data_IF_229620713559
#
_entry.id   IF_229620713559
#
_cell.length_a   1.000
_cell.length_b   1.000
_cell.length_c   1.000
_cell.angle_alpha   90.00
_cell.angle_beta   90.00
_cell.angle_gamma   90.00
#
_symmetry.space_group_name_H-M   'P 1'
#
loop_
_entity.id
_entity.type
_entity.pdbx_description
1 polymer ?
#
# COMPACT_ATOMS: atom_id res chain seq x y z
N UNK A 1 3.10 13.56 46.75
CA UNK A 1 1.43 13.11 46.45
C UNK A 1 1.48 14.48 45.17
N UNK A 2 1.73 15.79 45.10
CA UNK A 2 1.38 15.82 43.97
C UNK A 2 2.11 15.73 42.56
N UNK A 3 3.22 16.19 42.90
CA UNK A 3 4.67 15.60 42.08
C UNK A 3 4.63 14.38 41.55
N UNK A 4 4.22 13.23 42.21
CA UNK A 4 3.81 11.83 42.11
C UNK A 4 2.52 11.65 40.71
N UNK A 5 0.88 12.50 41.28
CA UNK A 5 0.62 12.67 40.31
C UNK A 5 0.49 12.82 39.13
N UNK A 6 1.33 14.15 38.81
CA UNK A 6 1.86 14.81 38.27
C UNK A 6 2.66 14.17 36.94
N UNK A 7 4.14 13.57 38.01
CA UNK A 7 4.46 12.17 36.67
C UNK A 7 3.77 11.11 36.11
N UNK A 8 2.57 10.58 37.07
CA UNK A 8 1.84 9.84 35.86
C UNK A 8 0.91 10.31 35.09
N UNK A 9 0.73 11.55 35.07
CA UNK A 9 0.34 12.19 33.78
C UNK A 9 1.53 12.49 33.09
N UNK A 10 2.02 12.89 33.07
CA UNK A 10 3.16 12.98 32.24
C UNK A 10 3.58 11.84 31.96
N UNK A 11 4.00 10.75 32.58
CA UNK A 11 4.27 9.26 32.15
C UNK A 11 3.26 8.85 31.20
N UNK A 12 2.51 9.04 31.31
CA UNK A 12 1.16 8.45 30.47
C UNK A 12 0.45 9.24 29.30
N UNK A 13 1.44 9.95 28.92
CA UNK A 13 1.50 10.65 27.36
C UNK A 13 2.31 10.38 26.33
N UNK A 14 1.74 10.50 25.35
CA UNK A 14 2.76 9.89 23.93
C UNK A 14 3.83 10.69 23.75
N UNK A 15 4.67 9.76 23.13
CA UNK A 15 6.04 10.59 22.81
C UNK A 15 6.15 10.15 21.06
N UNK A 16 6.15 11.26 20.41
CA UNK A 16 6.29 11.41 18.65
C UNK A 16 7.31 11.82 18.27
N UNK A 17 8.48 11.06 17.73
CA UNK A 17 9.96 11.49 18.02
C UNK A 17 10.51 11.94 19.20
N UNK A 18 11.40 13.35 19.20
CA UNK A 18 11.78 13.54 20.76
C UNK A 18 10.81 14.14 21.38
N UNK A 19 10.06 14.12 21.14
CA UNK A 19 8.86 15.40 22.25
C UNK A 19 7.67 14.21 22.71
N UNK A 20 7.57 14.83 23.36
CA UNK A 20 6.56 14.09 24.76
C UNK A 20 5.29 15.05 24.37
N UNK A 21 4.03 14.74 24.01
CA UNK A 21 2.84 16.00 23.87
C UNK A 21 2.39 15.88 25.19
N UNK A 22 2.39 16.93 25.91
CA UNK A 22 1.71 17.27 27.20
C UNK A 22 0.40 17.07 26.43
N UNK A 23 -0.55 17.24 28.11
CA UNK A 23 -2.16 16.94 28.14
C UNK A 23 -2.81 18.29 27.78
N UNK A 24 -3.73 18.06 27.68
CA UNK A 24 -4.51 18.85 26.99
C UNK A 24 -4.79 20.57 27.95
N UNK A 25 -4.86 19.98 29.16
CA UNK A 25 -5.15 21.10 30.07
C UNK A 25 -3.38 22.03 30.01
N UNK A 26 -1.93 21.45 30.35
CA UNK A 26 -1.21 21.94 29.79
C UNK A 26 -0.97 22.72 28.53
N UNK A 27 -1.58 22.08 27.30
CA UNK A 27 -1.38 22.93 26.41
C UNK A 27 -2.01 24.30 25.97
N UNK A 28 -3.40 24.10 27.06
CA UNK A 28 -3.67 25.61 26.72
C UNK A 28 -2.97 26.69 27.78
N UNK A 29 -2.39 26.56 28.69
CA UNK A 29 -1.46 27.09 29.69
C UNK A 29 -0.07 27.47 28.77
N UNK A 30 0.20 26.61 27.66
CA UNK A 30 1.40 27.13 26.82
C UNK A 30 1.03 27.98 26.19
N UNK A 31 0.02 27.62 25.39
CA UNK A 31 -0.91 28.49 24.08
C UNK A 31 -0.94 30.14 25.18
N UNK A 32 -1.48 30.21 26.19
CA UNK A 32 -1.48 31.59 27.14
C UNK A 32 0.01 31.69 27.05
N UNK A 33 0.86 31.36 27.56
CA UNK A 33 2.36 31.73 27.94
C UNK A 33 3.08 32.01 26.36
N UNK A 34 2.50 31.19 25.77
CA UNK A 34 2.96 31.48 24.05
C UNK A 34 2.83 33.10 23.60
N UNK A 35 1.37 33.27 23.35
CA UNK A 35 0.60 34.44 23.54
C UNK A 35 1.12 35.77 24.18
N UNK A 36 1.43 35.49 25.18
CA UNK A 36 1.59 36.59 26.35
C UNK A 36 3.14 37.23 26.38
N UNK A 37 4.26 35.87 26.62
CA UNK A 37 5.57 36.12 26.84
C UNK A 37 5.86 37.04 25.59
N UNK A 38 6.53 38.32 25.70
CA UNK A 38 6.80 39.63 24.77
C UNK A 38 8.37 39.55 25.28
N UNK A 39 8.85 39.17 25.94
CA UNK A 39 10.20 39.53 27.08
C UNK A 39 10.90 38.44 26.43
N UNK A 40 12.73 38.70 26.62
CA UNK A 40 13.69 38.03 26.16
C UNK A 40 14.58 37.39 27.18
N UNK A 41 13.96 37.57 28.81
CA UNK A 41 14.75 36.86 29.91
C UNK A 41 14.38 36.01 30.55
N UNK A 42 13.41 35.01 29.99
CA UNK A 42 12.89 33.97 29.89
C UNK A 42 12.10 33.40 31.53
N UNK A 43 11.51 34.77 31.87
CA UNK A 43 11.28 35.09 33.43
C UNK A 43 9.52 35.28 33.03
N UNK A 44 8.70 34.46 33.55
CA UNK A 44 7.15 34.99 33.71
C UNK A 44 6.45 34.84 34.39
N UNK A 45 5.53 35.78 35.44
CA UNK A 45 5.00 36.21 35.96
C UNK A 45 3.69 36.41 36.06
N UNK A 46 2.55 36.42 37.23
CA UNK A 46 1.06 36.43 37.12
C UNK A 46 0.67 37.89 36.22
N UNK A 47 1.72 39.02 36.44
CA UNK A 47 1.30 40.28 35.58
C UNK A 47 1.34 39.85 33.89
N UNK A 48 1.80 38.90 33.54
CA UNK A 48 2.26 38.75 32.22
C UNK A 48 1.64 38.13 31.26
N UNK A 49 0.75 37.00 31.70
CA UNK A 49 -0.44 36.13 30.99
C UNK A 49 -1.48 36.48 32.10
N UNK A 50 -2.97 36.11 31.21
CA UNK A 50 -3.86 36.03 32.06
C UNK A 50 -4.49 34.47 32.33
N UNK A 51 -4.50 34.04 33.31
CA UNK A 51 -4.64 32.76 33.80
C UNK A 51 -6.00 32.63 33.85
N UNK A 52 -6.42 31.43 32.78
CA UNK A 52 -7.91 30.78 32.86
C UNK A 52 -8.28 30.77 34.35
N UNK A 53 -9.60 31.07 34.03
CA UNK A 53 -10.89 30.73 35.66
C UNK A 53 -10.29 29.25 36.17
N UNK A 54 -10.84 27.86 35.08
CA UNK A 54 -10.52 27.21 35.49
C UNK A 54 -9.18 26.59 35.69
N UNK A 55 -8.28 27.44 35.70
CA UNK A 55 -7.20 26.81 36.09
C UNK A 55 -6.35 27.11 37.71
N UNK A 56 -6.96 28.61 37.85
CA UNK A 56 -6.69 28.91 39.04
C UNK A 56 -6.28 28.37 40.32
N UNK A 57 -7.12 27.57 40.70
CA UNK A 57 -6.83 26.84 41.52
C UNK A 57 -5.98 25.28 41.31
N UNK A 58 -5.79 25.15 40.48
CA UNK A 58 -4.56 23.76 39.73
C UNK A 58 -3.30 24.49 39.33
N UNK A 59 -3.09 25.75 39.81
CA UNK A 59 -2.32 26.24 38.22
C UNK A 59 -0.05 25.55 39.04
N UNK A 60 -0.33 25.22 40.08
CA UNK A 60 0.56 24.71 40.77
C UNK A 60 1.27 23.65 40.53
N UNK A 61 -0.02 22.69 40.28
CA UNK A 61 -0.05 21.38 39.53
C UNK A 61 0.33 21.71 38.43
N UNK A 62 -0.12 22.59 37.31
CA UNK A 62 -0.15 22.64 36.04
C UNK A 62 1.87 23.33 35.79
N UNK A 63 1.85 23.89 36.53
CA UNK A 63 3.71 24.10 36.53
C UNK A 63 4.15 23.10 37.14
N UNK A 64 4.01 21.91 38.55
CA UNK A 64 4.53 20.72 38.09
C UNK A 64 4.73 19.76 37.04
N UNK A 65 3.80 19.69 36.32
CA UNK A 65 3.66 18.94 34.65
C UNK A 65 4.51 19.74 33.90
N UNK A 66 4.82 20.76 34.01
CA UNK A 66 5.23 21.57 32.74
C UNK A 66 6.59 21.33 33.40
N UNK A 67 7.22 21.32 34.11
CA UNK A 67 8.56 21.15 34.53
C UNK A 67 9.42 19.46 34.43
N UNK A 68 8.15 19.02 34.74
CA UNK A 68 8.79 17.43 34.25
C UNK A 68 8.32 17.21 32.64
N UNK A 69 7.70 18.03 31.71
CA UNK A 69 7.87 17.62 30.31
C UNK A 69 8.86 18.37 30.10
N UNK A 70 9.60 19.09 31.10
CA UNK A 70 10.99 19.77 30.41
C UNK A 70 10.64 21.30 29.75
N UNK A 71 9.42 22.23 29.99
CA UNK A 71 8.57 23.50 29.58
C UNK A 71 9.20 24.06 30.16
N UNK A 72 9.81 23.91 31.98
CA UNK A 72 10.12 25.13 32.30
C UNK A 72 10.90 24.48 33.17
N UNK A 73 12.10 25.58 34.31
CA UNK A 73 13.05 25.20 34.56
C UNK A 73 12.52 25.07 36.10
N UNK A 74 11.84 26.07 36.61
CA UNK A 74 11.91 26.27 38.23
C UNK A 74 10.32 27.05 37.86
N UNK A 75 9.63 27.23 39.46
CA UNK A 75 8.20 28.04 39.50
C UNK A 75 8.40 28.01 40.78
N UNK A 76 7.88 29.28 41.40
CA UNK A 76 8.08 30.13 42.80
C UNK A 76 6.37 30.35 43.25
N UNK A 77 5.82 30.26 44.37
CA UNK A 77 4.44 30.58 44.61
C UNK A 77 4.62 31.53 46.18
N UNK A 78 3.78 32.45 46.15
CA UNK A 78 4.34 33.73 46.90
C UNK A 78 3.06 34.20 47.84
N UNK A 79 3.08 33.98 48.89
CA UNK A 79 2.02 34.22 50.27
C UNK A 79 0.69 35.02 49.79
N UNK A 80 1.22 35.56 48.61
CA UNK A 80 0.17 36.57 48.03
C UNK A 80 -0.92 36.27 47.31
N UNK A 81 -0.36 34.91 46.25
CA UNK A 81 -0.67 34.18 45.09
C UNK A 81 -0.12 34.86 43.55
N UNK A 82 0.85 35.15 44.48
CA UNK A 82 2.00 35.86 43.14
C UNK A 82 3.17 34.94 42.95
N UNK A 83 2.79 35.05 41.41
CA UNK A 83 3.93 33.36 41.66
C UNK A 83 5.15 33.81 39.83
N UNK A 84 6.56 33.20 40.33
CA UNK A 84 6.92 33.33 39.08
C UNK A 84 7.38 31.76 38.47
N UNK A 85 7.77 31.78 37.00
CA UNK A 85 8.35 30.61 36.45
C UNK A 85 9.47 31.24 35.41
N UNK A 86 9.89 29.96 35.43
CA UNK A 86 11.36 30.40 34.65
C UNK A 86 11.34 29.06 33.28
N UNK A 87 10.95 29.74 31.80
CA UNK A 87 10.30 29.09 30.90
C UNK A 87 11.88 28.84 29.96
N UNK A 88 11.45 27.73 29.67
CA UNK A 88 12.58 27.04 28.80
C UNK A 88 12.30 27.41 27.17
N UNK A 89 13.28 27.26 25.83
CA UNK A 89 12.71 28.12 24.91
C UNK A 89 12.24 26.62 23.93
N UNK A 90 12.06 25.47 24.84
CA UNK A 90 11.18 24.70 23.90
C UNK A 90 10.03 24.59 24.40
N UNK A 91 9.02 25.74 25.30
CA UNK A 91 8.04 25.84 25.32
C UNK A 91 7.37 27.22 23.80
N UNK A 92 8.11 27.86 23.51
CA UNK A 92 7.82 28.62 22.33
C UNK A 92 8.01 28.12 21.34
N UNK A 93 8.78 26.64 21.11
CA UNK A 93 8.14 26.19 19.76
C UNK A 93 7.90 24.70 19.84
N UNK A 94 7.54 24.34 21.18
CA UNK A 94 6.65 23.53 21.53
C UNK A 94 5.49 23.15 20.19
N UNK A 95 4.23 24.46 19.76
CA UNK A 95 3.37 23.77 18.77
C UNK A 95 4.19 23.29 17.33
N UNK A 96 5.36 24.15 16.86
CA UNK A 96 5.94 23.86 15.53
C UNK A 96 6.48 22.75 15.88
N UNK A 97 7.44 22.20 17.11
CA UNK A 97 7.95 20.76 16.99
C UNK A 97 7.00 20.02 17.42
N UNK A 98 6.10 20.08 18.28
CA UNK A 98 4.80 19.09 18.12
C UNK A 98 4.52 18.77 16.57
N UNK A 99 3.48 19.80 15.57
CA UNK A 99 3.49 19.69 14.31
C UNK A 99 4.42 18.86 13.46
N UNK A 100 5.86 19.20 13.76
CA UNK A 100 6.46 18.54 12.64
C UNK A 100 6.67 17.34 13.32
N UNK A 101 7.03 16.69 14.30
CA UNK A 101 7.57 15.40 14.56
C UNK A 101 6.05 14.64 14.01
N UNK A 102 4.84 14.94 14.54
CA UNK A 102 3.45 14.06 13.95
C UNK A 102 3.79 14.33 12.48
N UNK A 103 4.07 15.20 11.19
CA UNK A 103 3.99 14.95 10.45
C UNK A 103 5.63 14.27 9.82
N UNK A 104 6.38 14.36 10.18
CA UNK A 104 7.48 12.91 10.27
C UNK A 104 7.27 11.79 10.67
N UNK A 105 6.34 11.33 11.67
CA UNK A 105 5.86 10.50 12.08
C UNK A 105 4.66 9.89 10.66
N UNK A 106 4.14 10.92 9.96
CA UNK A 106 3.40 10.22 9.04
C UNK A 106 4.04 10.29 8.16
N UNK A 107 5.20 10.20 7.73
CA UNK A 107 6.38 10.18 6.62
C UNK A 107 6.12 8.33 7.06
N UNK A 108 5.89 7.24 7.05
CA UNK A 108 5.47 5.81 6.69
C UNK A 108 5.78 6.42 5.07
N UNK A 109 6.50 5.23 4.55
CA UNK A 109 6.76 5.02 3.08
C UNK A 109 5.75 4.60 2.37
N UNK A 110 4.42 5.04 2.62
CA UNK A 110 2.88 4.66 1.79
C UNK A 110 3.18 4.62 0.39
N UNK A 111 2.84 3.39 -0.36
CA UNK A 111 3.04 3.52 -1.67
C UNK A 111 1.11 3.10 -1.73
N UNK A 112 0.50 4.45 -2.53
CA UNK A 112 -0.67 3.72 -3.40
C UNK A 112 -0.52 3.64 -4.23
N UNK A 113 -1.00 2.35 -4.83
CA UNK A 113 -1.54 2.06 -6.34
C UNK A 113 -2.86 1.65 -6.13
N UNK A 114 -3.41 2.74 -7.35
CA UNK A 114 -4.96 3.16 -7.53
C UNK A 114 -4.63 2.15 -9.05
N UNK A 115 -5.83 1.66 -8.94
CA UNK A 115 -6.45 0.43 -10.25
C UNK A 115 -7.87 1.37 -10.35
N UNK A 116 -8.19 1.79 -11.78
CA UNK A 116 -9.32 1.95 -12.11
C UNK A 116 -10.25 0.82 -13.28
N UNK A 117 -10.90 0.85 -13.80
CA UNK A 117 -11.57 -0.44 -14.51
C UNK A 117 -11.41 -1.78 -14.13
N UNK A 118 -11.58 -2.24 -15.24
CA UNK A 118 -11.00 -3.89 -15.12
C UNK A 118 -9.57 -3.93 -15.17
N UNK A 119 -8.85 -5.18 -14.33
CA UNK A 119 -7.84 -5.42 -14.41
C UNK A 119 -7.13 -6.44 -14.34
N UNK A 120 -6.97 -7.45 -15.25
CA UNK A 120 -6.76 -9.13 -14.78
C UNK A 120 -4.75 -8.74 -14.98
N UNK A 121 -4.43 -9.77 -14.21
CA UNK A 121 -3.13 -10.18 -14.48
C UNK A 121 -1.89 -9.57 -13.42
N UNK A 122 -2.24 -8.66 -12.58
CA UNK A 122 -1.52 -7.53 -11.86
C UNK A 122 -0.79 -8.21 -10.93
N UNK A 123 0.62 -8.16 -11.13
CA UNK A 123 1.74 -8.63 -10.27
C UNK A 123 2.57 -7.15 -9.71
N UNK A 124 2.43 -6.79 -8.43
CA UNK A 124 2.97 -5.33 -8.10
C UNK A 124 4.62 -6.31 -7.10
N UNK A 125 5.55 -5.92 -7.37
CA UNK A 125 7.06 -6.01 -6.31
C UNK A 125 7.56 -4.93 -5.95
N UNK A 126 8.19 -5.44 -4.37
CA UNK A 126 8.89 -4.13 -3.87
C UNK A 126 10.38 -5.05 -3.35
N UNK A 127 11.14 -4.19 -3.31
CA UNK A 127 12.25 -4.52 -2.78
C UNK A 127 12.92 -5.92 -2.92
N UNK A 128 13.12 -5.99 -4.20
CA UNK A 128 13.30 -7.29 -4.45
C UNK A 128 14.87 -7.32 -5.27
N UNK A 129 15.72 -7.33 -4.11
CA UNK A 129 17.53 -7.42 -4.61
C UNK A 129 17.45 -9.22 -4.86
N UNK A 130 18.22 -9.24 -6.45
CA UNK A 130 18.61 -10.63 -6.54
C UNK A 130 17.23 -11.73 -6.70
N UNK A 131 16.10 -10.97 -7.18
CA UNK A 131 14.82 -12.27 -7.45
C UNK A 131 14.44 -12.16 -8.97
N UNK A 132 14.46 -13.57 -9.29
CA UNK A 132 13.66 -13.86 -10.45
C UNK A 132 12.16 -14.14 -10.10
N UNK A 133 11.23 -13.63 -11.15
CA UNK A 133 10.05 -13.73 -10.87
C UNK A 133 9.60 -14.41 -12.47
N UNK A 134 9.01 -15.17 -11.73
CA UNK A 134 8.26 -16.16 -12.81
C UNK A 134 6.59 -16.27 -12.51
N UNK A 135 6.00 -15.98 -13.71
CA UNK A 135 4.40 -15.74 -13.19
C UNK A 135 3.80 -17.13 -14.20
N UNK A 136 3.68 -18.02 -13.98
CA UNK A 136 3.03 -19.17 -14.65
C UNK A 136 1.59 -18.89 -14.44
N UNK A 137 0.77 -18.40 -16.05
CA UNK A 137 -0.57 -18.81 -16.29
C UNK A 137 -1.17 -19.81 -16.00
N UNK A 138 -1.55 -20.38 -15.76
CA UNK A 138 -1.98 -21.86 -15.74
C UNK A 138 -3.65 -21.47 -16.19
N UNK A 139 -3.93 -21.09 -17.58
CA UNK A 139 -4.88 -20.98 -18.19
C UNK A 139 -6.26 -22.12 -18.32
N UNK A 140 -6.05 -23.70 -17.71
CA UNK A 140 -6.83 -24.28 -17.31
C UNK A 140 -6.64 -24.89 -19.05
N UNK A 141 -5.80 -25.08 -19.89
CA UNK A 141 -5.94 -25.33 -21.22
C UNK A 141 -6.01 -26.76 -21.07
N UNK A 142 -6.77 -27.33 -21.87
CA UNK A 142 -7.20 -28.82 -21.93
C UNK A 142 -6.39 -29.49 -23.04
N UNK A 143 -5.07 -29.48 -22.75
CA UNK A 143 -3.91 -30.41 -23.57
C UNK A 143 -4.85 -31.80 -24.35
N UNK A 144 -5.26 -32.97 -23.33
CA UNK A 144 -5.84 -33.53 -23.65
C UNK A 144 -6.88 -34.17 -24.54
N UNK A 145 -7.98 -32.98 -24.20
CA UNK A 145 -9.29 -32.36 -25.26
C UNK A 145 -8.43 -32.20 -26.92
N UNK A 146 -7.64 -31.25 -27.26
CA UNK A 146 -6.66 -30.72 -28.03
C UNK A 146 -5.98 -31.95 -28.71
N UNK A 147 -5.31 -33.05 -28.07
CA UNK A 147 -4.99 -34.65 -28.54
C UNK A 147 -5.77 -35.19 -29.13
N UNK A 148 -7.27 -35.33 -28.54
CA UNK A 148 -8.32 -36.13 -29.32
C UNK A 148 -8.92 -35.48 -30.13
N UNK A 149 -9.28 -34.34 -30.50
CA UNK A 149 -9.26 -33.35 -31.59
C UNK A 149 -8.51 -33.55 -32.96
N UNK A 150 -7.07 -33.79 -32.22
CA UNK A 150 -6.39 -34.20 -33.91
C UNK A 150 -6.15 -35.82 -34.14
N UNK A 151 -5.75 -36.30 -32.78
CA UNK A 151 -6.56 -37.74 -33.55
C UNK A 151 -7.94 -38.16 -34.26
N UNK A 152 -8.41 -37.54 -33.69
CA UNK A 152 -10.17 -37.37 -34.94
C UNK A 152 -10.17 -37.13 -36.12
N UNK A 153 -9.01 -35.83 -36.14
CA UNK A 153 -8.90 -35.75 -37.72
C UNK A 153 -8.34 -36.51 -38.65
N UNK A 154 -7.04 -36.80 -37.76
CA UNK A 154 -6.23 -37.85 -38.38
C UNK A 154 -6.97 -39.08 -39.00
N UNK A 155 -7.90 -39.86 -38.53
CA UNK A 155 -8.75 -40.72 -38.49
C UNK A 155 -9.03 -40.51 -40.57
N UNK A 156 -9.39 -39.52 -40.94
CA UNK A 156 -9.52 -38.77 -42.05
C UNK A 156 -8.51 -38.84 -42.65
N UNK A 157 -7.19 -38.88 -42.98
CA UNK A 157 -5.85 -38.73 -43.27
C UNK A 157 -6.22 -39.40 -45.01
N UNK A 158 -6.26 -40.48 -44.99
CA UNK A 158 -6.67 -41.22 -46.81
C UNK A 158 -7.48 -40.80 -47.21
N UNK A 159 -8.05 -39.50 -46.99
CA UNK A 159 -9.32 -38.09 -48.14
C UNK A 159 -8.55 -37.25 -47.93
N UNK A 160 -7.40 -36.73 -46.88
CA UNK A 160 -7.15 -35.51 -47.19
C UNK A 160 -6.59 -35.45 -48.51
N UNK A 161 -6.05 -35.81 -49.33
CA UNK A 161 -5.66 -35.46 -50.11
C UNK A 161 -6.33 -35.29 -51.36
N UNK A 162 -7.30 -35.90 -51.35
CA UNK A 162 -8.53 -35.77 -52.68
C UNK A 162 -9.41 -34.32 -52.02
N UNK A 163 -9.60 -34.22 -51.08
CA UNK A 163 -10.11 -33.18 -50.27
C UNK A 163 -9.51 -31.54 -50.51
N UNK A 164 -8.68 -31.95 -50.20
CA UNK A 164 -7.71 -30.77 -49.75
C UNK A 164 -6.40 -30.23 -50.48
N UNK A 165 -6.38 -31.27 -51.51
CA UNK A 165 -5.78 -31.04 -52.68
C UNK A 165 -4.20 -30.78 -52.09
N UNK A 166 -3.41 -28.96 -52.68
CA UNK A 166 -2.51 -28.89 -52.14
C UNK A 166 -2.02 -28.72 -50.78
N UNK A 167 -3.26 -28.12 -50.11
CA UNK A 167 -3.07 -27.95 -49.42
C UNK A 167 -3.46 -28.76 -47.96
N UNK A 168 -3.65 -30.16 -48.25
CA UNK A 168 -3.79 -31.48 -47.58
C UNK A 168 -1.77 -32.01 -46.94
N UNK A 169 -1.01 -31.40 -47.15
CA UNK A 169 0.40 -31.58 -46.94
C UNK A 169 1.02 -30.35 -45.81
N UNK A 170 -0.07 -29.01 -45.81
CA UNK A 170 -0.17 -28.27 -45.24
C UNK A 170 -0.73 -28.43 -43.45
N UNK A 171 -2.02 -29.14 -43.80
CA UNK A 171 -2.80 -29.36 -42.71
C UNK A 171 -2.26 -30.50 -42.18
N UNK A 172 -1.35 -31.55 -42.57
CA UNK A 172 -0.27 -32.43 -42.03
C UNK A 172 0.52 -32.32 -40.68
N UNK A 173 1.43 -31.08 -41.58
CA UNK A 173 2.50 -30.31 -41.04
C UNK A 173 2.13 -30.12 -39.52
N UNK A 174 0.88 -28.60 -39.44
CA UNK A 174 0.33 -28.49 -38.65
C UNK A 174 -0.27 -29.43 -37.54
N UNK A 175 -1.05 -30.45 -38.06
CA UNK A 175 -1.44 -31.18 -36.72
C UNK A 175 -0.01 -32.12 -36.47
N UNK A 176 1.01 -32.18 -36.74
CA UNK A 176 2.13 -32.96 -36.02
C UNK A 176 2.52 -31.60 -35.14
N UNK A 177 2.61 -30.09 -36.00
CA UNK A 177 3.23 -29.67 -34.93
C UNK A 177 2.43 -29.31 -33.84
N UNK A 178 0.94 -29.39 -33.25
CA UNK A 178 -0.03 -29.57 -32.64
C UNK A 178 0.21 -30.73 -31.80
N UNK A 179 0.80 -32.05 -32.05
CA UNK A 179 0.97 -33.02 -31.71
C UNK A 179 1.66 -33.08 -31.05
N UNK A 180 3.46 -32.30 -31.10
CA UNK A 180 4.48 -32.12 -30.89
C UNK A 180 3.87 -31.19 -29.32
N UNK A 181 3.59 -30.34 -29.84
CA UNK A 181 3.31 -28.83 -28.91
C UNK A 181 2.54 -30.13 -27.40
N UNK A 182 1.30 -30.35 -27.78
CA UNK A 182 0.50 -30.76 -26.85
C UNK A 182 1.19 -32.12 -25.70
N UNK A 183 1.90 -33.24 -26.76
CA UNK A 183 3.04 -33.86 -25.81
C UNK A 183 3.81 -33.51 -25.12
N UNK A 184 4.57 -32.22 -25.14
CA UNK A 184 5.17 -31.34 -24.56
C UNK A 184 4.33 -30.15 -23.58
N UNK A 185 3.42 -30.15 -23.68
CA UNK A 185 2.95 -28.81 -22.88
C UNK A 185 2.93 -27.58 -23.32
N UNK A 186 3.30 -27.40 -23.90
CA UNK A 186 4.61 -25.77 -24.29
C UNK A 186 3.15 -25.03 -25.22
N UNK A 187 3.33 -23.67 -25.07
CA UNK A 187 2.17 -22.58 -25.12
C UNK A 187 1.28 -22.71 -25.96
N UNK A 188 0.17 -22.54 -25.41
CA UNK A 188 -1.33 -22.55 -25.55
C UNK A 188 -1.92 -21.85 -26.96
N UNK A 189 -1.18 -20.37 -27.02
CA UNK A 189 -1.24 -19.38 -28.02
C UNK A 189 -1.10 -20.14 -28.92
N UNK A 190 0.37 -20.45 -28.93
CA UNK A 190 1.07 -21.56 -30.24
C UNK A 190 -0.18 -22.59 -30.95
N UNK A 191 -0.73 -23.35 -30.15
CA UNK A 191 -1.56 -24.25 -30.66
C UNK A 191 -2.77 -23.70 -30.87
N UNK A 192 -3.17 -22.66 -30.19
CA UNK A 192 -4.74 -22.01 -30.52
C UNK A 192 -4.41 -21.70 -31.74
N UNK A 193 -2.99 -20.90 -32.42
CA UNK A 193 -3.30 -19.92 -33.65
C UNK A 193 -3.10 -21.37 -35.15
N UNK A 194 -2.39 -22.82 -34.57
CA UNK A 194 -2.54 -23.73 -35.15
C UNK A 194 -3.61 -24.49 -35.67
N UNK A 195 -4.78 -24.48 -34.51
CA UNK A 195 -6.12 -24.84 -35.01
C UNK A 195 -6.47 -23.72 -35.49
N UNK A 196 -6.72 -22.47 -35.44
CA UNK A 196 -7.09 -21.60 -36.50
C UNK A 196 -6.70 -21.81 -37.97
N UNK A 197 -5.14 -22.18 -38.12
CA UNK A 197 -5.05 -22.16 -39.45
C UNK A 197 -5.70 -23.66 -39.67
N UNK A 198 -6.50 -24.83 -39.36
CA UNK A 198 -6.58 -25.84 -39.42
C UNK A 198 -8.03 -25.72 -40.01
N UNK A 199 -8.81 -24.93 -38.89
CA UNK A 199 -10.25 -24.54 -39.29
C UNK A 199 -10.46 -23.48 -40.47
N UNK A 200 -9.52 -22.57 -40.83
CA UNK A 200 -9.31 -21.81 -41.83
C UNK A 200 -9.06 -22.11 -43.14
N UNK A 201 -8.34 -23.33 -43.08
CA UNK A 201 -7.76 -24.45 -44.55
C UNK A 201 -9.05 -25.20 -44.62
N UNK A 202 -9.90 -25.68 -43.90
CA UNK A 202 -11.05 -26.44 -43.98
C UNK A 202 -12.47 -25.65 -44.27
N UNK A 203 -12.19 -24.42 -43.85
CA UNK A 203 -13.59 -23.59 -44.40
C UNK A 203 -12.89 -23.03 -46.00
N UNK A 204 -11.73 -23.29 -46.26
CA UNK A 204 -11.33 -22.99 -47.88
C UNK A 204 -11.59 -23.93 -48.69
N UNK A 205 -11.81 -24.90 -48.23
CA UNK A 205 -12.57 -26.46 -48.72
C UNK A 205 -14.26 -26.74 -48.85
N UNK A 206 -14.86 -25.49 -48.68
CA UNK A 206 -16.13 -25.16 -48.26
C UNK A 206 -16.80 -25.52 -48.91
N UNK A 207 -17.24 -27.58 -48.73
CA UNK A 207 -17.99 -28.72 -50.07
C UNK A 207 -18.07 -30.17 -49.29
N UNK A 208 -16.81 -30.05 -48.83
CA UNK A 208 -17.01 -31.60 -48.50
C UNK A 208 -16.80 -32.25 -47.03
N UNK A 209 -17.54 -32.99 -47.06
CA UNK A 209 -17.88 -34.30 -45.84
C UNK A 209 -17.17 -34.03 -45.08
N UNK A 210 -15.98 -34.17 -45.04
CA UNK A 210 -15.01 -34.56 -44.26
C UNK A 210 -14.53 -32.93 -43.85
N UNK A 211 -14.25 -31.93 -44.42
CA UNK A 211 -14.21 -30.39 -44.01
C UNK A 211 -15.34 -29.84 -43.10
N UNK A 212 -16.71 -30.47 -43.50
CA UNK A 212 -17.28 -30.19 -42.59
C UNK A 212 -16.94 -31.33 -40.74
N UNK A 213 -16.76 -31.97 -41.21
CA UNK A 213 -16.63 -32.73 -40.15
C UNK A 213 -15.19 -32.42 -38.78
N UNK A 214 -14.41 -31.85 -40.00
CA UNK A 214 -13.06 -31.17 -39.12
C UNK A 214 -13.49 -29.91 -38.54
N UNK A 215 -14.21 -29.34 -39.26
CA UNK A 215 -15.00 -27.57 -38.65
C UNK A 215 -16.13 -28.04 -37.21
N UNK A 216 -16.28 -29.57 -37.33
CA UNK A 216 -17.56 -29.36 -35.81
C UNK A 216 -16.57 -29.86 -34.86
N UNK A 217 -15.15 -30.26 -34.93
CA UNK A 217 -14.73 -30.56 -34.19
C UNK A 217 -13.66 -29.25 -33.08
N UNK A 218 -13.78 -28.26 -34.03
CA UNK A 218 -12.78 -27.00 -33.87
C UNK A 218 -13.81 -25.96 -33.51
#
# INVERSE_FOLDING_TARGET
MQEERAASIVNGQPTFGEIKIIDSTAEGLVANICDGYKRNDYKLTNNDIEIPEYLERDLQFEFEKLKQYGLISQYAYYISGVWEISILPSILSYFQDKENAMNQGQKTNSYTNIFNGDVSDIQIQQGTKNSTQTKNVNNGFDYDAVGKIIEQIRKYDGMLDSEFGESASELREKMEEISVLVQRQQNPCKIQALLGDIKNLAMGVGGSLIASGILSLL
#
